data_IF_293616495123
#
_entry.id   IF_293616495123
#
_cell.length_a   1.000
_cell.length_b   1.000
_cell.length_c   1.000
_cell.angle_alpha   90.00
_cell.angle_beta   90.00
_cell.angle_gamma   90.00
#
_symmetry.space_group_name_H-M   'P 1'
#
loop_
_entity.id
_entity.type
_entity.pdbx_description
1 polymer ?
#
# COMPACT_ATOMS: atom_id res chain seq x y z
N UNK A 1 16.70 -26.72 5.57
CA UNK A 1 15.44 -25.97 4.76
C UNK A 1 14.10 -26.28 6.49
N UNK A 2 14.13 -25.31 7.44
CA UNK A 2 13.66 -25.74 8.46
C UNK A 2 12.16 -24.93 8.48
N UNK A 3 11.49 -25.50 9.15
CA UNK A 3 10.20 -25.11 9.78
C UNK A 3 9.56 -23.78 9.64
N UNK A 4 10.52 -22.69 10.00
CA UNK A 4 10.70 -21.72 10.52
C UNK A 4 10.30 -20.92 9.06
N UNK A 5 10.94 -21.38 7.79
CA UNK A 5 11.16 -20.77 6.70
C UNK A 5 9.75 -20.64 6.07
N UNK A 6 8.53 -22.34 6.11
CA UNK A 6 7.59 -22.46 5.74
C UNK A 6 6.77 -21.82 6.12
N UNK A 7 6.64 -21.58 7.48
CA UNK A 7 5.75 -20.65 7.66
C UNK A 7 6.19 -19.46 7.72
N UNK A 8 7.13 -19.12 7.54
CA UNK A 8 7.42 -17.22 6.98
C UNK A 8 6.45 -17.36 5.19
N UNK A 9 7.06 -18.24 4.53
CA UNK A 9 6.46 -18.26 3.24
C UNK A 9 4.80 -18.59 3.17
N UNK A 10 4.38 -19.26 4.24
CA UNK A 10 3.21 -19.60 4.23
C UNK A 10 2.38 -18.18 4.56
N UNK A 11 2.61 -17.21 5.75
CA UNK A 11 2.87 -15.75 5.80
C UNK A 11 2.41 -15.20 4.98
N UNK A 12 3.80 -14.94 4.05
CA UNK A 12 3.13 -13.99 3.18
C UNK A 12 2.53 -13.93 1.84
N UNK A 13 2.31 -15.64 1.78
CA UNK A 13 1.21 -15.71 0.91
C UNK A 13 -0.12 -14.97 1.12
N UNK A 14 0.05 -15.32 2.71
CA UNK A 14 -1.62 -14.88 3.02
C UNK A 14 -1.55 -13.89 3.09
N UNK A 15 -0.68 -12.98 3.14
CA UNK A 15 -0.59 -11.40 3.14
C UNK A 15 -0.81 -10.62 1.77
N UNK A 16 -0.13 -11.42 0.66
CA UNK A 16 -0.88 -11.06 -0.64
C UNK A 16 -2.01 -11.25 -1.16
N UNK A 17 -2.46 -12.66 -0.55
CA UNK A 17 -4.06 -12.56 -1.03
C UNK A 17 -4.96 -11.56 -0.42
N UNK A 18 -4.71 -11.66 0.81
CA UNK A 18 -5.41 -10.34 1.84
C UNK A 18 -4.74 -9.06 1.02
N UNK A 19 -3.64 -8.08 1.08
CA UNK A 19 -3.47 -7.39 -0.30
C UNK A 19 -4.78 -7.38 -1.63
N UNK A 20 -4.67 -8.36 -2.21
CA UNK A 20 -5.78 -8.43 -3.38
C UNK A 20 -6.84 -7.97 -2.76
N UNK A 21 -7.83 -8.85 -1.87
CA UNK A 21 -8.93 -8.52 -1.37
C UNK A 21 -9.00 -7.27 -0.92
N UNK A 22 -7.97 -6.23 -0.05
CA UNK A 22 -7.90 -5.13 0.17
C UNK A 22 -8.06 -3.84 -0.84
N UNK A 23 -7.16 -4.16 -2.33
CA UNK A 23 -7.02 -3.70 -3.14
C UNK A 23 -8.79 -3.47 -3.51
N UNK A 24 -9.29 -5.13 -3.51
CA UNK A 24 -10.54 -4.78 -4.53
C UNK A 24 -11.94 -4.02 -3.72
N UNK A 25 -11.67 -4.38 -2.32
CA UNK A 25 -12.41 -3.47 -1.23
C UNK A 25 -12.18 -1.82 -1.70
N UNK A 26 -11.19 -1.50 -1.25
CA UNK A 26 -10.78 -0.19 -1.18
C UNK A 26 -10.87 0.60 -2.95
N UNK A 27 -10.61 -0.26 -3.65
CA UNK A 27 -11.10 0.56 -4.98
C UNK A 27 -12.22 1.13 -5.20
N UNK A 28 -13.34 1.37 -4.58
CA UNK A 28 -14.57 1.80 -4.71
C UNK A 28 -15.11 3.18 -3.29
N UNK A 29 -14.86 4.00 -4.11
CA UNK A 29 -15.05 5.36 -2.53
C UNK A 29 -13.91 5.92 -2.08
N UNK A 30 -14.36 6.50 -1.20
CA UNK A 30 -13.14 7.34 -0.72
C UNK A 30 -12.21 6.97 0.42
N UNK A 31 -10.72 6.79 0.26
CA UNK A 31 -9.91 6.42 0.87
C UNK A 31 -9.86 6.58 1.95
N UNK A 32 -10.18 8.32 2.40
CA UNK A 32 -10.06 8.99 3.46
C UNK A 32 -11.24 8.67 4.70
N UNK A 33 -12.46 8.41 4.17
CA UNK A 33 -13.60 8.53 4.84
C UNK A 33 -13.33 7.40 5.27
N UNK A 34 -13.10 6.27 4.28
CA UNK A 34 -13.27 4.65 4.47
C UNK A 34 -11.86 4.43 5.87
N UNK A 35 -10.82 4.99 6.15
CA UNK A 35 -9.82 4.82 7.12
C UNK A 35 -10.26 5.64 8.10
N UNK A 36 -10.74 6.73 8.29
CA UNK A 36 -11.44 6.91 9.51
C UNK A 36 -12.74 6.26 9.99
N UNK A 37 -12.84 5.63 9.53
CA UNK A 37 -14.45 4.58 9.26
C UNK A 37 -15.75 4.70 9.19
N UNK A 38 -16.02 6.03 8.38
CA UNK A 38 -17.58 6.28 7.81
C UNK A 38 -18.11 4.95 7.23
N UNK A 39 -19.39 4.86 7.49
CA UNK A 39 -20.40 3.87 7.34
C UNK A 39 -19.95 3.81 5.38
N UNK A 40 -20.46 2.88 4.74
CA UNK A 40 -20.58 3.20 3.36
C UNK A 40 -21.45 3.73 2.59
N UNK A 41 -22.31 4.25 3.10
CA UNK A 41 -23.27 5.36 2.29
C UNK A 41 -22.59 6.13 2.30
N UNK A 42 -21.64 6.98 2.84
CA UNK A 42 -20.74 8.10 3.12
C UNK A 42 -19.71 7.70 2.12
N UNK A 43 -18.66 6.79 2.54
CA UNK A 43 -17.60 6.68 1.15
C UNK A 43 -17.80 6.30 -0.17
N UNK A 44 -19.16 5.00 -0.30
CA UNK A 44 -18.93 5.12 -1.69
C UNK A 44 -19.44 5.83 -2.76
N UNK A 45 -19.46 6.99 -2.19
CA UNK A 45 -20.32 8.21 -3.09
C UNK A 45 -19.49 8.98 -3.71
N UNK A 46 -18.44 8.97 -3.73
CA UNK A 46 -17.03 9.76 -3.62
C UNK A 46 -15.79 9.52 -4.13
N UNK A 47 -14.99 9.81 -4.47
CA UNK A 47 -13.74 9.41 -4.37
C UNK A 47 -12.82 10.53 -3.27
N UNK A 48 -11.43 10.42 -3.16
CA UNK A 48 -10.66 11.07 -2.47
C UNK A 48 -10.19 12.68 -3.51
N UNK A 49 -10.39 12.47 -4.66
CA UNK A 49 -10.32 13.98 -5.36
C UNK A 49 -11.36 14.90 -4.45
N UNK A 50 -12.49 14.04 -4.68
CA UNK A 50 -14.20 14.90 -4.46
C UNK A 50 -14.13 15.10 -2.84
N UNK A 51 -13.72 14.49 -2.28
CA UNK A 51 -13.77 14.54 -0.25
C UNK A 51 -13.98 16.03 -0.02
N UNK A 52 -14.54 16.45 1.10
CA UNK A 52 -15.30 17.43 1.77
C UNK A 52 -14.89 17.22 2.96
N UNK A 53 -14.42 15.65 3.63
CA UNK A 53 -13.99 16.18 4.83
C UNK A 53 -12.26 16.76 5.20
N UNK A 54 -12.18 17.51 6.64
CA UNK A 54 -11.35 18.58 6.69
C UNK A 54 -9.86 18.15 6.17
N UNK A 55 -9.49 17.12 6.65
CA UNK A 55 -8.29 16.12 6.43
C UNK A 55 -7.80 15.46 5.08
N UNK A 56 -9.24 15.76 4.18
CA UNK A 56 -8.88 15.11 2.57
C UNK A 56 -8.03 15.67 2.08
N UNK A 57 -7.70 17.51 2.15
CA UNK A 57 -6.86 18.38 1.34
C UNK A 57 -5.60 17.69 1.55
N UNK A 58 -5.71 17.46 3.17
CA UNK A 58 -3.88 16.96 4.15
C UNK A 58 -3.69 15.68 2.84
N UNK A 59 -4.56 14.24 2.46
CA UNK A 59 -4.38 13.33 2.14
C UNK A 59 -3.77 13.51 0.53
N UNK A 60 -4.73 14.77 0.13
CA UNK A 60 -4.49 14.76 -1.84
C UNK A 60 -2.68 15.71 -1.22
N UNK A 61 -2.50 16.51 -0.31
CA UNK A 61 -1.21 17.31 -0.30
C UNK A 61 -0.41 16.38 -0.37
N UNK A 62 -0.21 15.02 0.33
CA UNK A 62 0.43 13.92 0.93
C UNK A 62 0.64 13.19 -0.01
N UNK A 63 -0.52 13.03 -0.72
CA UNK A 63 -0.11 11.80 -2.08
C UNK A 63 1.14 12.34 -2.93
N UNK A 64 0.17 13.65 -3.53
CA UNK A 64 1.22 14.00 -4.31
C UNK A 64 2.61 14.28 -4.12
N UNK A 65 3.03 14.45 -2.74
CA UNK A 65 4.20 14.73 -2.22
C UNK A 65 5.18 13.05 -1.79
N UNK A 66 3.92 12.01 -2.01
CA UNK A 66 4.66 10.76 -1.84
C UNK A 66 5.24 10.68 -3.42
N UNK A 67 4.12 10.78 -4.79
CA UNK A 67 4.29 10.93 -5.89
C UNK A 67 5.74 11.02 -6.81
N UNK A 68 5.72 12.57 -5.70
CA UNK A 68 7.17 13.41 -6.22
C UNK A 68 8.15 12.54 -5.47
N UNK A 69 8.58 11.96 -4.58
CA UNK A 69 9.51 11.90 -3.93
C UNK A 69 9.65 10.06 -4.07
N UNK A 70 8.64 9.25 -4.15
CA UNK A 70 8.68 7.49 -4.20
C UNK A 70 9.75 7.50 -5.51
N UNK A 71 10.55 6.22 -5.31
CA UNK A 71 11.15 5.72 -6.66
C UNK A 71 11.15 4.29 -6.46
N UNK A 72 10.70 3.82 -7.94
CA UNK A 72 10.46 2.85 -7.75
C UNK A 72 11.46 1.37 -8.15
N UNK A 73 12.11 0.69 -7.53
CA UNK A 73 13.18 0.09 -8.04
C UNK A 73 12.99 -1.13 -9.17
N UNK A 74 13.57 -1.02 -9.75
CA UNK A 74 13.42 -1.89 -11.62
C UNK A 74 12.52 -3.12 -11.01
N UNK A 75 11.97 -3.28 -11.84
CA UNK A 75 10.91 -4.99 -12.00
C UNK A 75 10.34 -5.05 -10.13
N UNK A 76 10.37 -3.96 -9.52
CA UNK A 76 9.10 -3.96 -8.40
C UNK A 76 7.66 -4.09 -8.64
N UNK A 77 7.09 -3.22 -9.04
CA UNK A 77 6.13 -2.75 -9.64
C UNK A 77 5.50 -2.62 -10.98
N UNK A 78 4.45 -1.93 -11.25
CA UNK A 78 3.95 -0.72 -12.46
C UNK A 78 4.04 0.09 -11.88
N UNK A 79 5.26 1.14 -12.95
CA UNK A 79 5.39 2.28 -12.49
C UNK A 79 4.51 3.90 -12.78
N UNK A 80 4.18 3.00 -13.10
CA UNK A 80 2.51 4.17 -12.95
C UNK A 80 1.37 3.79 -11.54
N UNK A 81 1.03 2.91 -11.37
CA UNK A 81 -0.05 2.77 -9.87
C UNK A 81 1.00 2.46 -8.66
N UNK A 82 1.77 1.62 -8.99
CA UNK A 82 2.88 1.05 -7.66
C UNK A 82 2.41 -0.36 -7.58
N UNK A 83 1.76 -0.64 -7.90
CA UNK A 83 1.23 -2.52 -7.76
C UNK A 83 2.36 -2.96 -8.46
N UNK A 84 2.78 -4.57 -7.67
CA UNK A 84 3.30 -5.86 -8.06
C UNK A 84 2.47 -5.43 -9.91
N UNK A 85 3.44 -6.05 -10.66
CA UNK A 85 3.46 -6.83 -12.28
C UNK A 85 2.58 -8.03 -12.27
N UNK A 86 2.58 -8.64 -11.69
CA UNK A 86 1.76 -9.67 -11.47
C UNK A 86 -0.18 -9.32 -11.09
N UNK A 87 0.23 -8.08 -10.31
CA UNK A 87 -1.53 -7.66 -9.63
C UNK A 87 -1.92 -6.67 -10.69
N UNK A 88 -0.96 -6.19 -11.57
CA UNK A 88 -1.99 -4.74 -12.64
C UNK A 88 -2.62 -5.37 -13.52
N UNK A 89 -2.85 -5.00 -14.24
CA UNK A 89 -3.76 -5.84 -15.43
C UNK A 89 -2.87 -4.93 -16.83
N UNK A 90 -2.23 -3.78 -16.62
CA UNK A 90 -1.57 -3.35 -17.55
C UNK A 90 -0.22 -4.67 -18.01
N UNK A 91 -0.08 -5.19 -16.99
CA UNK A 91 1.27 -6.60 -17.41
C UNK A 91 0.48 -7.80 -17.46
N UNK A 92 1.24 -8.67 -18.53
CA UNK A 92 1.18 -10.38 -18.55
C UNK A 92 2.25 -11.03 -18.36
N UNK A 93 2.45 -12.31 -17.97
CA UNK A 93 3.73 -12.90 -18.02
C UNK A 93 4.48 -12.91 -19.36
N UNK A 94 5.84 -13.39 -19.58
CA UNK A 94 6.47 -13.51 -21.01
C UNK A 94 6.29 -14.71 -21.26
N UNK A 95 5.91 -15.90 -20.83
CA UNK A 95 6.25 -17.16 -21.23
C UNK A 95 7.24 -17.61 -20.19
N UNK A 96 7.38 -18.91 -20.33
CA UNK A 96 8.29 -20.20 -19.77
C UNK A 96 9.27 -19.27 -19.02
N UNK A 97 10.07 -18.69 -19.82
CA UNK A 97 11.53 -17.58 -19.03
C UNK A 97 10.78 -16.73 -17.96
N UNK A 98 9.87 -16.22 -17.46
CA UNK A 98 9.65 -15.94 -16.39
C UNK A 98 9.58 -14.30 -16.96
N UNK A 99 9.37 -13.41 -15.54
CA UNK A 99 8.83 -12.51 -16.06
C UNK A 99 7.77 -12.02 -16.39
N UNK A 100 7.52 -10.28 -16.91
CA UNK A 100 6.15 -9.64 -17.20
C UNK A 100 6.27 -8.62 -18.29
N UNK A 101 5.48 -8.52 -19.52
CA UNK A 101 5.88 -7.47 -20.20
C UNK A 101 4.09 -6.40 -19.66
N UNK A 102 4.46 -5.42 -20.57
CA UNK A 102 3.52 -4.32 -20.76
C UNK A 102 2.43 -4.80 -22.13
N UNK A 103 0.92 -4.97 -21.94
CA UNK A 103 0.19 -5.18 -22.69
C UNK A 103 -0.32 -3.79 -23.02
N UNK A 104 0.14 -3.39 -24.42
CA UNK A 104 -0.07 -2.21 -25.52
C UNK A 104 -1.74 -1.67 -24.86
N UNK A 105 -1.63 -0.02 -24.59
CA UNK A 105 -3.06 0.30 -24.77
C UNK A 105 -3.80 0.27 -23.54
N UNK A 106 -3.47 -1.11 -22.47
CA UNK A 106 -4.10 -1.31 -21.44
C UNK A 106 -3.88 -0.09 -19.95
N UNK A 107 -5.12 0.04 -19.33
CA UNK A 107 -4.50 1.02 -18.08
C UNK A 107 -4.73 0.57 -16.70
N UNK A 108 -4.12 0.82 -15.98
CA UNK A 108 -4.18 0.24 -14.38
C UNK A 108 -5.09 0.45 -14.20
N UNK A 109 -5.94 -1.20 -13.10
CA UNK A 109 -6.76 -0.90 -13.16
C UNK A 109 -7.22 -0.46 -11.61
N UNK A 110 -6.09 0.09 -10.81
CA UNK A 110 -5.91 0.87 -9.11
C UNK A 110 -5.31 2.14 -9.84
N UNK A 111 -5.41 2.80 -10.43
CA UNK A 111 -4.35 4.04 -10.93
C UNK A 111 -4.42 4.83 -9.53
N UNK A 112 -3.16 5.21 -9.14
CA UNK A 112 -3.24 6.14 -7.78
C UNK A 112 -3.46 5.28 -6.53
N UNK A 113 -4.35 4.09 -6.34
CA UNK A 113 -5.00 3.59 -5.50
C UNK A 113 -4.09 3.43 -4.07
N UNK A 114 -2.60 3.05 -4.50
CA UNK A 114 -2.28 2.78 -3.48
C UNK A 114 -1.62 3.69 -2.43
N UNK A 115 -0.67 4.76 -3.17
CA UNK A 115 -0.45 5.69 -1.97
C UNK A 115 -1.60 6.51 -1.26
N UNK A 116 -2.98 6.74 -2.18
CA UNK A 116 -4.12 7.22 -1.38
C UNK A 116 -4.05 6.34 -0.15
N UNK A 117 -4.15 4.89 -0.71
CA UNK A 117 -4.48 4.05 0.90
C UNK A 117 -3.62 4.38 1.70
N UNK A 118 -1.63 4.51 1.48
CA UNK A 118 -1.01 4.67 2.64
C UNK A 118 -1.57 5.58 3.45
N UNK A 119 -1.07 6.71 2.64
CA UNK A 119 -1.37 8.14 2.95
C UNK A 119 -2.76 7.99 4.03
N UNK A 120 -4.15 7.49 3.39
CA UNK A 120 -4.96 7.76 4.16
C UNK A 120 -5.10 6.67 5.61
N UNK A 121 -4.88 5.39 5.26
CA UNK A 121 -4.68 4.62 6.42
C UNK A 121 -3.42 4.99 7.31
N UNK A 122 -2.71 5.33 7.06
CA UNK A 122 -1.24 6.38 8.26
C UNK A 122 -1.83 7.27 8.74
N UNK A 123 -2.74 8.14 7.95
CA UNK A 123 -3.46 9.43 8.56
C UNK A 123 -4.37 9.50 9.84
N UNK A 124 -5.14 8.32 9.11
CA UNK A 124 -6.60 7.95 10.29
C UNK A 124 -6.31 6.99 11.34
N UNK A 125 -5.18 6.65 11.47
CA UNK A 125 -3.98 5.43 12.71
C UNK A 125 -3.16 6.65 13.40
N UNK A 126 -3.17 7.97 12.91
CA UNK A 126 -2.46 9.04 13.61
C UNK A 126 -1.05 8.72 13.92
N UNK A 127 -0.69 7.52 12.58
CA UNK A 127 0.52 7.56 12.57
C UNK A 127 2.22 8.46 12.78
N UNK A 128 1.78 9.56 12.70
CA UNK A 128 2.48 10.88 11.94
C UNK A 128 3.49 10.95 13.95
N UNK A 129 4.46 10.81 13.28
CA UNK A 129 5.59 10.34 14.89
C UNK A 129 5.67 9.27 15.52
N UNK A 130 4.67 8.22 15.09
CA UNK A 130 4.52 7.40 16.05
C UNK A 130 5.85 6.29 16.52
N UNK A 131 6.04 6.19 17.46
CA UNK A 131 7.04 4.80 17.83
C UNK A 131 6.46 3.65 17.02
N UNK A 132 5.04 3.83 16.75
CA UNK A 132 4.85 1.91 15.99
C UNK A 132 4.90 1.88 14.99
N UNK A 133 4.89 3.00 14.13
CA UNK A 133 4.59 2.87 12.98
C UNK A 133 7.00 2.89 12.69
N UNK A 134 7.11 3.62 13.41
CA UNK A 134 8.62 3.54 13.32
C UNK A 134 9.41 2.45 13.35
N UNK A 135 8.58 2.02 14.41
CA UNK A 135 9.46 0.44 15.04
C UNK A 135 9.11 -0.54 13.91
N UNK A 136 8.21 -0.69 13.03
CA UNK A 136 7.78 -1.23 11.84
C UNK A 136 8.58 -1.29 10.51
N UNK A 137 9.09 -0.23 10.81
CA UNK A 137 9.77 0.66 9.33
C UNK A 137 11.53 -0.19 9.93
N UNK A 138 11.79 -0.36 10.78
CA UNK A 138 13.14 -0.77 11.19
C UNK A 138 13.05 -1.99 11.31
N UNK A 139 11.77 -3.12 11.78
CA UNK A 139 11.59 -4.41 11.67
C UNK A 139 11.57 -4.64 10.13
N UNK A 140 11.32 -3.80 9.29
CA UNK A 140 11.03 -3.93 7.68
C UNK A 140 12.77 -3.91 7.34
N UNK A 141 13.80 -3.28 8.20
CA UNK A 141 14.88 -2.59 7.93
C UNK A 141 14.88 -1.44 7.19
N UNK A 142 14.32 -0.54 7.34
CA UNK A 142 14.70 1.01 7.14
C UNK A 142 14.95 1.66 8.03
N UNK A 143 16.69 2.01 7.85
CA UNK A 143 17.68 2.89 8.41
C UNK A 143 16.93 4.38 8.26
N UNK A 144 15.89 4.78 8.86
CA UNK A 144 15.07 6.15 8.87
C UNK A 144 15.53 6.46 10.12
N UNK A 145 15.87 7.89 10.56
CA UNK A 145 16.01 9.09 11.47
C UNK A 145 14.74 9.48 11.47
N UNK A 146 13.87 9.98 12.92
CA UNK A 146 12.28 10.13 13.30
C UNK A 146 12.74 11.67 12.52
N UNK A 147 13.92 12.67 12.41
CA UNK A 147 13.79 13.57 11.35
C UNK A 147 14.03 13.93 10.30
N UNK A 148 13.57 12.32 9.77
CA UNK A 148 13.39 12.11 7.58
C UNK A 148 11.85 12.15 7.50
N UNK A 149 11.35 12.97 7.41
CA UNK A 149 9.47 13.04 7.18
C UNK A 149 9.40 12.23 5.71
N UNK A 150 10.53 12.54 5.08
CA UNK A 150 10.07 12.11 4.09
C UNK A 150 11.00 10.45 3.08
N UNK A 151 11.82 10.32 4.10
CA UNK A 151 12.53 8.73 4.54
C UNK A 151 12.05 7.62 4.09
N UNK A 152 11.21 7.59 4.92
CA UNK A 152 10.00 6.85 4.86
C UNK A 152 9.28 6.54 3.39
N UNK A 153 8.82 7.52 2.97
CA UNK A 153 8.70 7.43 1.43
C UNK A 153 9.20 6.80 0.43
N UNK A 154 10.63 7.23 0.36
CA UNK A 154 11.44 6.79 -0.49
C UNK A 154 11.64 5.45 0.04
N UNK A 155 11.94 5.01 1.07
CA UNK A 155 12.12 3.58 1.40
C UNK A 155 10.85 3.09 0.81
N UNK A 156 9.65 3.11 0.91
CA UNK A 156 8.20 2.66 0.35
C UNK A 156 8.73 1.95 -0.77
N UNK A 157 9.85 2.55 -2.09
CA UNK A 157 9.64 2.50 -3.21
C UNK A 157 10.35 0.69 -3.19
N UNK A 158 11.17 0.43 -2.62
CA UNK A 158 12.31 -0.52 -2.29
C UNK A 158 12.09 -1.74 -2.91
N UNK A 159 12.25 -2.44 -3.91
CA UNK A 159 11.90 -4.25 -4.05
C UNK A 159 11.68 -5.47 -2.61
N UNK A 160 10.96 -6.07 -2.60
CA UNK A 160 10.65 -7.03 -2.22
C UNK A 160 10.13 -8.33 -2.63
N UNK A 161 10.35 -9.29 -2.38
CA UNK A 161 9.89 -10.92 -2.21
C UNK A 161 9.08 -11.12 -1.37
N UNK A 162 7.65 -11.22 -1.54
CA UNK A 162 6.80 -11.16 -1.03
C UNK A 162 5.43 -12.12 -1.87
N UNK A 163 5.74 -13.64 -0.37
CA UNK A 163 4.41 -14.49 -0.81
C UNK A 163 4.47 -15.23 -2.11
N UNK A 164 5.79 -15.34 -2.89
CA UNK A 164 5.82 -15.81 -4.57
C UNK A 164 6.30 -14.81 -5.23
N UNK A 165 5.84 -13.18 -5.29
CA UNK A 165 5.81 -12.23 -5.79
C UNK A 165 6.56 -11.37 -5.72
N UNK A 166 7.09 -10.56 -6.59
CA UNK A 166 8.26 -9.49 -6.61
C UNK A 166 7.34 -8.03 -6.73
N UNK A 167 7.54 -7.34 -5.50
CA UNK A 167 6.73 -5.92 -5.47
C UNK A 167 7.56 -5.64 -4.84
N UNK A 168 6.96 -4.51 -3.68
CA UNK A 168 7.70 -3.25 -3.08
C UNK A 168 7.11 -2.82 -1.78
N UNK A 169 7.71 -2.64 -0.68
CA UNK A 169 7.48 -1.97 0.71
C UNK A 169 6.25 -1.54 0.88
N UNK A 170 5.88 -0.74 -0.01
CA UNK A 170 4.59 0.25 -0.02
C UNK A 170 3.08 -0.77 0.08
N UNK A 171 3.49 -1.79 -0.61
CA UNK A 171 2.13 -2.86 -0.40
C UNK A 171 2.21 -4.03 0.61
N UNK A 172 3.26 -4.04 1.25
CA UNK A 172 3.58 -4.88 2.94
C UNK A 172 3.00 -3.60 3.64
N UNK A 173 3.05 -2.42 3.42
CA UNK A 173 2.80 -1.08 4.52
C UNK A 173 1.39 -0.93 4.45
N UNK A 174 0.81 -0.95 3.53
CA UNK A 174 -0.74 -0.75 2.97
C UNK A 174 -1.19 -2.66 4.28
N UNK A 175 -0.77 -3.87 4.08
CA UNK A 175 -1.18 -4.52 4.86
C UNK A 175 -1.37 -4.44 6.32
N UNK A 176 0.03 -4.10 6.65
CA UNK A 176 0.21 -3.60 7.68
C UNK A 176 -0.80 -2.97 8.77
N UNK A 177 -0.84 -1.32 7.93
CA UNK A 177 -1.67 -0.38 8.14
C UNK A 177 -3.11 -0.86 8.32
N UNK A 178 -3.60 -1.69 7.45
CA UNK A 178 -4.93 -2.22 7.53
C UNK A 178 -4.96 -2.40 8.37
N UNK A 179 -4.40 -3.81 9.10
CA UNK A 179 -4.27 -4.94 10.49
C UNK A 179 -4.39 -3.50 11.33
N UNK A 180 -3.49 -3.26 11.40
CA UNK A 180 -3.62 -2.33 13.06
C UNK A 180 -4.80 -1.30 12.93
N UNK A 181 -5.45 -0.76 11.69
CA UNK A 181 -6.77 0.13 12.07
C UNK A 181 -7.92 -0.80 12.35
N UNK A 182 -7.62 -2.41 11.91
CA UNK A 182 -8.41 -2.98 12.30
C UNK A 182 -8.81 -3.77 13.95
N UNK A 183 -7.62 -3.89 14.57
CA UNK A 183 -7.63 -3.98 15.40
C UNK A 183 -7.45 -3.17 16.67
N UNK A 184 -7.43 -1.72 16.23
CA UNK A 184 -8.24 -0.31 17.50
C UNK A 184 -9.34 -0.27 17.27
N UNK A 185 -10.35 -0.68 15.77
CA UNK A 185 -11.56 -0.67 15.72
C UNK A 185 -11.92 -1.78 17.02
N UNK A 186 -11.67 -3.01 16.75
CA UNK A 186 -11.99 -4.23 18.02
C UNK A 186 -11.67 -3.97 19.42
N UNK A 187 -10.83 -2.89 19.75
CA UNK A 187 -10.41 -2.69 21.08
C UNK A 187 -11.47 -1.82 21.77
N UNK A 188 -11.62 -0.65 20.85
CA UNK A 188 -12.70 0.19 21.07
C UNK A 188 -14.37 -0.18 20.72
N UNK A 189 -14.40 -0.98 20.66
CA UNK A 189 -15.54 -1.78 20.66
C UNK A 189 -16.01 -2.60 21.66
#
# INVERSE_FOLDING_TARGET
WGQEERQRQATEIEEVEQFREILREWSVGCTWCRAIGEEPGVYRGHGIQECMEDDAANVRRTVERVRGVVRWAPYSCCFDCGLPQEICSRYEPRGPAGGFQRIAGRRCQYMGLLMAMVVSLWGAGEYEGSQQWYTYLREQGAAIEAQDTDGWFRWLGRKVQWGGIESNEMCRAVVWLYRQGRNRKRRGA
#
